data_IF_211582788478
#
_entry.id   IF_211582788478
#
_cell.length_a   1.000
_cell.length_b   1.000
_cell.length_c   1.000
_cell.angle_alpha   90.00
_cell.angle_beta   90.00
_cell.angle_gamma   90.00
#
_symmetry.space_group_name_H-M   'P 1'
#
loop_
_entity.id
_entity.type
_entity.pdbx_description
1 polymer ?
#
# COMPACT_ATOMS: atom_id res chain seq x y z
N UNK A 1 16.53 -53.60 -0.39
CA UNK A 1 17.82 -53.44 0.31
C UNK A 1 17.76 -52.20 0.55
N UNK A 2 17.38 -52.10 1.87
CA UNK A 2 17.67 -50.78 2.61
C UNK A 2 19.06 -49.43 2.88
N UNK A 3 18.43 -48.08 2.60
CA UNK A 3 19.66 -47.21 2.82
C UNK A 3 18.76 -46.23 2.41
N UNK A 4 18.58 -44.83 3.37
CA UNK A 4 18.70 -44.87 5.06
C UNK A 4 19.50 -43.90 5.07
N UNK A 5 18.89 -42.19 4.98
CA UNK A 5 19.89 -41.04 5.27
C UNK A 5 19.36 -40.18 5.84
N UNK A 6 19.13 -40.13 7.22
CA UNK A 6 18.60 -39.21 8.10
C UNK A 6 19.87 -37.90 8.53
N UNK A 7 19.40 -36.56 8.51
CA UNK A 7 20.34 -35.66 8.46
C UNK A 7 20.03 -34.71 9.57
N UNK A 8 19.93 -34.60 10.64
CA UNK A 8 19.81 -33.69 11.99
C UNK A 8 20.53 -32.86 11.55
N UNK A 9 20.18 -31.42 11.53
CA UNK A 9 21.28 -30.38 12.65
C UNK A 9 20.19 -29.61 12.88
N UNK A 10 20.44 -29.26 14.63
CA UNK A 10 20.08 -28.23 15.50
C UNK A 10 21.25 -27.63 15.46
N UNK A 11 20.39 -26.38 15.92
CA UNK A 11 20.87 -25.16 16.25
C UNK A 11 20.33 -24.06 16.44
N UNK A 12 19.77 -23.43 17.62
CA UNK A 12 19.12 -22.16 18.45
C UNK A 12 20.30 -21.48 18.44
N UNK A 13 19.75 -20.29 18.12
CA UNK A 13 20.58 -19.21 18.52
C UNK A 13 19.47 -18.16 19.27
N UNK A 14 19.04 -17.80 20.18
CA UNK A 14 18.21 -16.74 20.76
C UNK A 14 19.43 -15.54 21.08
N UNK A 15 19.31 -14.26 20.73
CA UNK A 15 19.25 -13.14 21.44
C UNK A 15 18.63 -12.10 21.32
N UNK A 16 18.47 -12.19 22.85
CA UNK A 16 17.71 -11.04 23.56
C UNK A 16 18.62 -9.69 23.57
N UNK A 17 18.20 -8.74 22.99
CA UNK A 17 18.74 -7.00 22.85
C UNK A 17 17.57 -6.46 24.19
N UNK A 18 18.04 -6.14 25.18
CA UNK A 18 17.32 -5.29 26.02
C UNK A 18 18.17 -3.66 26.15
N UNK A 19 17.56 -2.41 25.38
CA UNK A 19 17.82 -1.76 26.07
C UNK A 19 17.20 -0.47 26.46
N UNK A 20 16.91 -0.36 27.56
CA UNK A 20 16.09 0.89 28.56
C UNK A 20 16.92 2.46 28.12
N UNK A 21 16.21 3.55 27.73
CA UNK A 21 16.79 4.74 27.86
C UNK A 21 15.55 5.54 28.17
N UNK A 22 14.71 6.14 29.01
CA UNK A 22 15.12 7.21 30.33
C UNK A 22 14.36 8.70 29.11
N UNK A 23 13.26 8.81 29.89
CA UNK A 23 12.87 10.20 29.73
C UNK A 23 13.59 11.18 30.44
N UNK A 24 13.43 12.29 29.52
CA UNK A 24 13.74 14.05 30.58
C UNK A 24 12.41 14.73 29.73
N UNK A 25 11.92 14.57 30.65
CA UNK A 25 10.77 16.09 30.99
C UNK A 25 11.93 17.51 31.04
N UNK A 26 11.88 18.50 30.95
CA UNK A 26 12.17 19.83 31.45
C UNK A 26 11.28 20.96 30.14
N UNK A 27 10.18 21.51 31.26
CA UNK A 27 9.99 22.41 32.23
C UNK A 27 10.16 23.72 31.09
N UNK A 28 8.47 24.17 31.73
CA UNK A 28 8.33 25.68 31.28
C UNK A 28 9.22 26.73 31.27
N UNK A 29 9.29 27.43 30.42
CA UNK A 29 9.68 29.35 30.64
C UNK A 29 8.55 29.56 30.40
N UNK A 30 7.64 30.44 31.41
CA UNK A 30 7.10 31.50 30.99
C UNK A 30 7.82 32.72 31.10
N UNK A 31 8.16 33.58 29.91
CA UNK A 31 8.34 34.87 29.13
C UNK A 31 7.23 35.88 29.33
N UNK A 32 6.42 36.25 30.23
CA UNK A 32 5.75 37.65 30.22
C UNK A 32 6.51 38.66 29.86
N UNK A 33 6.90 39.20 28.68
CA UNK A 33 7.46 40.04 28.02
C UNK A 33 6.65 41.51 27.94
N UNK A 34 6.99 42.73 28.30
CA UNK A 34 6.37 43.47 28.27
C UNK A 34 5.90 44.31 27.10
N UNK A 35 4.79 43.89 26.20
CA UNK A 35 4.17 44.23 24.93
C UNK A 35 4.38 46.10 25.07
N UNK A 36 5.26 46.94 24.29
CA UNK A 36 5.26 48.24 24.45
C UNK A 36 4.09 48.95 23.16
N UNK A 37 4.10 49.85 23.37
CA UNK A 37 2.36 50.70 22.88
C UNK A 37 2.93 51.13 21.51
N UNK A 38 3.98 50.73 20.81
CA UNK A 38 4.38 50.97 19.72
C UNK A 38 4.19 50.43 18.50
N UNK A 39 3.72 48.61 18.96
CA UNK A 39 2.93 48.20 17.70
C UNK A 39 1.96 47.97 17.44
N UNK A 40 0.98 48.98 18.03
CA UNK A 40 -0.61 48.90 16.98
C UNK A 40 -0.79 49.65 16.21
N UNK A 41 0.12 50.57 15.64
CA UNK A 41 0.09 51.36 14.56
C UNK A 41 0.45 51.22 13.15
N UNK A 42 1.58 49.95 13.47
CA UNK A 42 1.95 49.42 11.89
C UNK A 42 1.03 48.20 11.83
N UNK A 43 -0.02 48.40 10.62
CA UNK A 43 -0.83 47.61 9.95
C UNK A 43 -0.30 46.56 9.53
N UNK A 44 -0.50 45.61 10.71
CA UNK A 44 -0.09 43.88 9.82
C UNK A 44 -1.32 43.47 8.34
N UNK A 45 -0.42 44.17 7.45
CA UNK A 45 -0.50 42.80 6.30
C UNK A 45 -0.69 41.58 6.53
N UNK A 46 -1.83 41.35 7.30
CA UNK A 46 -2.01 39.66 7.03
C UNK A 46 -2.06 39.28 5.70
N UNK A 47 -1.18 38.47 5.45
CA UNK A 47 -1.25 37.81 3.98
C UNK A 47 -2.41 36.75 3.89
N UNK A 48 -3.13 37.54 3.09
CA UNK A 48 -4.77 37.56 2.49
C UNK A 48 -4.57 35.35 2.64
N UNK A 49 -4.62 35.18 3.97
CA UNK A 49 -4.89 33.39 3.71
C UNK A 49 -6.22 33.03 2.66
N UNK A 50 -5.75 33.58 1.31
CA UNK A 50 -6.20 32.43 0.00
C UNK A 50 -5.51 31.14 0.32
N UNK A 51 -5.78 30.36 1.17
CA UNK A 51 -5.91 29.35 1.56
C UNK A 51 -7.07 28.66 0.51
N UNK A 52 -6.36 28.65 -0.50
CA UNK A 52 -7.35 27.54 -1.54
C UNK A 52 -7.29 26.31 -1.01
N UNK A 53 -8.42 26.33 -0.04
CA UNK A 53 -8.75 25.51 0.87
C UNK A 53 -9.28 24.41 -0.72
N UNK A 54 -8.43 23.90 -1.25
CA UNK A 54 -9.01 22.52 -2.38
C UNK A 54 -10.05 21.51 -1.05
N UNK A 55 -11.27 21.71 -1.53
CA UNK A 55 -12.50 21.07 -0.80
C UNK A 55 -12.15 20.03 -1.42
N UNK A 56 -11.24 18.76 -0.43
CA UNK A 56 -11.24 17.29 -0.88
C UNK A 56 -12.78 16.87 -1.15
N UNK A 57 -13.40 16.83 -2.28
CA UNK A 57 -14.71 16.37 -2.94
C UNK A 57 -14.27 14.46 -2.65
N UNK A 58 -14.81 13.92 -1.54
CA UNK A 58 -14.47 12.54 -0.85
C UNK A 58 -15.53 12.51 -1.81
N UNK A 59 -14.87 11.46 -2.70
CA UNK A 59 -15.58 10.33 -3.49
C UNK A 59 -16.71 9.25 -2.64
N UNK A 60 -17.59 9.35 -3.11
CA UNK A 60 -18.64 9.10 -1.89
C UNK A 60 -18.99 7.09 -2.48
N UNK A 61 -17.24 7.28 -3.14
CA UNK A 61 -17.22 5.74 -3.67
C UNK A 61 -16.23 4.95 -3.23
N UNK A 62 -15.79 6.10 -2.70
CA UNK A 62 -14.10 5.66 -1.49
C UNK A 62 -13.96 6.31 -0.04
N UNK A 63 -14.44 5.65 0.45
CA UNK A 63 -14.45 6.42 1.84
C UNK A 63 -13.54 6.26 2.79
N UNK A 64 -12.23 5.71 2.31
CA UNK A 64 -10.97 5.51 3.34
C UNK A 64 -10.12 6.49 1.92
N UNK A 65 -10.20 6.88 0.72
CA UNK A 65 -9.46 7.84 0.31
C UNK A 65 -7.88 7.47 0.47
N UNK A 66 -7.11 6.80 0.88
CA UNK A 66 -5.83 6.63 1.33
C UNK A 66 -4.64 6.42 0.06
N UNK A 67 -4.00 7.55 -0.21
CA UNK A 67 -2.78 7.47 -1.48
C UNK A 67 -1.46 6.20 -0.72
N UNK A 68 -1.47 5.77 -1.67
CA UNK A 68 -0.46 4.39 -1.95
C UNK A 68 0.78 4.92 -2.84
N UNK A 69 1.78 5.17 -2.14
CA UNK A 69 2.88 5.68 -2.91
C UNK A 69 3.97 4.85 -3.11
N UNK A 70 4.56 4.58 -1.71
CA UNK A 70 6.10 3.57 -1.32
C UNK A 70 4.89 2.10 -0.08
N UNK A 71 4.25 1.24 -0.48
CA UNK A 71 4.27 0.45 0.63
C UNK A 71 4.77 -0.49 0.99
N UNK A 72 5.02 -0.61 2.67
CA UNK A 72 5.61 -1.15 3.00
C UNK A 72 6.08 -2.74 2.62
N UNK A 73 7.21 -3.29 2.47
CA UNK A 73 7.58 -4.83 2.05
C UNK A 73 6.87 -5.39 3.16
N UNK A 74 6.05 -6.57 2.77
CA UNK A 74 5.04 -7.43 3.54
C UNK A 74 4.01 -7.50 4.12
N UNK A 75 3.47 -6.05 3.34
CA UNK A 75 1.94 -5.49 3.28
C UNK A 75 1.15 -6.05 2.24
N UNK A 76 -0.42 -6.29 2.20
CA UNK A 76 -1.19 -6.73 1.43
C UNK A 76 -1.33 -5.79 0.05
N UNK A 77 -1.05 -4.69 0.62
CA UNK A 77 -0.62 -2.90 -0.14
C UNK A 77 0.63 -2.98 -1.15
N UNK A 78 1.86 -3.35 -0.42
CA UNK A 78 3.23 -4.59 -1.41
C UNK A 78 2.78 -5.17 -2.50
N UNK A 79 2.00 -6.22 -2.57
CA UNK A 79 1.47 -7.51 -3.23
C UNK A 79 0.62 -6.45 -4.21
N UNK A 80 -0.10 -5.29 -4.36
CA UNK A 80 -1.30 -5.07 -5.00
C UNK A 80 -0.29 -4.14 -5.51
N UNK A 81 0.67 -3.28 -5.14
CA UNK A 81 1.20 -2.56 -5.92
C UNK A 81 2.47 -3.13 -6.93
N UNK A 82 2.47 -4.43 -6.70
CA UNK A 82 3.64 -5.07 -7.87
C UNK A 82 2.88 -6.03 -8.62
N UNK A 83 1.56 -6.06 -8.10
CA UNK A 83 0.56 -6.86 -9.85
C UNK A 83 0.26 -5.38 -10.74
N UNK A 84 -0.02 -4.16 -9.87
CA UNK A 84 -0.63 -3.10 -11.11
C UNK A 84 1.26 -2.56 -11.58
N UNK A 85 2.04 -2.62 -10.69
CA UNK A 85 3.34 -2.11 -11.85
C UNK A 85 3.40 -3.28 -13.01
N UNK A 86 3.67 -4.33 -12.37
CA UNK A 86 3.53 -5.62 -13.69
C UNK A 86 2.90 -5.34 -14.46
N UNK A 87 1.77 -5.36 -14.36
CA UNK A 87 0.52 -4.85 -15.31
C UNK A 87 0.58 -3.90 -16.37
N UNK A 88 0.92 -2.50 -15.64
CA UNK A 88 1.35 -1.11 -16.20
C UNK A 88 2.67 -1.31 -17.49
N UNK A 89 3.64 -2.45 -17.50
CA UNK A 89 4.55 -2.77 -18.41
C UNK A 89 4.47 -2.26 -19.96
N UNK A 90 4.51 -1.54 -20.42
CA UNK A 90 5.02 -1.32 -21.83
C UNK A 90 4.45 -2.00 -22.59
N UNK A 91 5.17 -3.47 -22.50
CA UNK A 91 5.65 -4.42 -23.21
C UNK A 91 4.45 -6.11 -22.57
N UNK A 92 4.14 -6.31 -23.73
CA UNK A 92 3.62 -7.99 -22.66
C UNK A 92 4.59 -8.79 -23.23
N UNK A 93 5.30 -8.58 -21.93
CA UNK A 93 6.49 -9.86 -21.73
C UNK A 93 6.49 -10.90 -20.76
N UNK A 94 7.29 -11.79 -20.66
CA UNK A 94 6.89 -12.93 -20.11
C UNK A 94 7.78 -12.69 -18.72
N UNK A 95 8.66 -11.33 -18.48
CA UNK A 95 8.87 -11.34 -17.19
C UNK A 95 8.07 -10.89 -16.64
N UNK A 96 7.37 -9.64 -17.11
CA UNK A 96 6.27 -8.85 -16.54
C UNK A 96 5.02 -10.27 -15.89
N UNK A 97 4.49 -10.88 -16.98
CA UNK A 97 3.94 -11.80 -16.25
C UNK A 97 4.38 -12.57 -15.33
N UNK A 98 5.75 -13.08 -15.08
CA UNK A 98 6.39 -14.13 -14.11
C UNK A 98 6.85 -13.00 -12.91
N UNK A 99 6.89 -11.87 -13.02
CA UNK A 99 6.37 -10.61 -11.70
C UNK A 99 4.93 -11.00 -11.02
N UNK A 100 4.19 -10.71 -12.37
CA UNK A 100 2.69 -10.81 -11.75
C UNK A 100 2.07 -12.31 -10.88
N UNK A 101 2.55 -13.33 -11.81
CA UNK A 101 2.03 -14.41 -11.10
C UNK A 101 3.19 -14.77 -9.71
N UNK A 102 3.80 -14.28 -9.67
CA UNK A 102 4.68 -14.40 -8.40
C UNK A 102 4.18 -14.43 -7.31
N UNK A 103 3.09 -13.47 -7.00
CA UNK A 103 2.35 -12.93 -6.23
C UNK A 103 1.06 -13.70 -6.22
N UNK A 104 0.54 -14.78 -6.58
CA UNK A 104 -0.44 -15.53 -6.96
C UNK A 104 0.27 -16.68 -5.34
N UNK A 105 -1.04 -17.39 -5.14
CA UNK A 105 -1.28 -18.91 -4.29
C UNK A 105 -1.04 -19.63 -5.23
N UNK A 106 -0.19 -21.00 -4.58
CA UNK A 106 0.05 -21.98 -5.48
C UNK A 106 -0.97 -22.90 -5.75
N UNK A 107 -2.36 -22.69 -5.81
CA UNK A 107 -3.64 -23.44 -5.90
C UNK A 107 -3.86 -22.64 -7.23
N UNK A 108 -3.24 -21.59 -7.70
CA UNK A 108 -4.05 -20.86 -9.03
C UNK A 108 -3.17 -21.28 -9.77
N UNK A 109 -3.11 -22.32 -10.84
CA UNK A 109 -2.18 -22.64 -12.09
C UNK A 109 -2.15 -21.32 -13.11
N UNK A 110 -1.04 -21.31 -13.18
CA UNK A 110 -0.57 -20.13 -14.43
C UNK A 110 -1.02 -20.21 -15.20
N UNK A 111 -1.42 -20.79 -16.11
CA UNK A 111 -1.93 -21.02 -17.32
C UNK A 111 -3.48 -20.04 -17.05
N UNK A 112 -4.10 -20.38 -16.07
CA UNK A 112 -5.44 -19.62 -15.67
C UNK A 112 -4.68 -18.32 -15.50
N UNK A 113 -4.37 -17.64 -14.77
CA UNK A 113 -4.20 -16.71 -14.61
C UNK A 113 -3.67 -16.02 -16.03
N UNK A 114 -2.71 -16.84 -16.68
CA UNK A 114 -2.42 -15.89 -17.97
C UNK A 114 -3.70 -15.66 -18.67
N UNK A 115 -4.43 -16.36 -18.83
CA UNK A 115 -5.49 -15.95 -19.80
C UNK A 115 -6.42 -15.26 -18.99
N UNK A 116 -6.38 -15.36 -17.62
CA UNK A 116 -8.09 -14.84 -17.48
C UNK A 116 -7.34 -13.41 -15.95
N UNK A 117 -6.41 -13.76 -15.99
CA UNK A 117 -6.43 -12.42 -15.07
C UNK A 117 -5.15 -11.37 -15.73
N UNK A 118 -4.13 -11.78 -16.48
CA UNK A 118 -3.36 -10.73 -17.32
C UNK A 118 -3.40 -10.26 -18.13
N UNK A 119 -4.76 -10.19 -18.89
CA UNK A 119 -4.88 -9.37 -20.23
C UNK A 119 -5.97 -8.08 -19.72
N UNK A 120 -6.91 -9.00 -19.00
CA UNK A 120 -7.69 -8.10 -17.93
C UNK A 120 -6.96 -6.73 -17.40
N UNK A 121 -6.08 -7.40 -16.50
CA UNK A 121 -4.95 -6.37 -15.20
C UNK A 121 -4.47 -5.57 -16.48
N UNK A 122 -3.93 -5.94 -17.62
CA UNK A 122 -2.87 -4.62 -18.34
C UNK A 122 -4.43 -3.82 -18.96
N UNK A 123 -5.30 -4.39 -19.58
CA UNK A 123 -6.58 -3.64 -20.30
C UNK A 123 -7.31 -2.50 -19.19
N UNK A 124 -6.72 -2.59 -17.85
CA UNK A 124 -7.62 -1.87 -17.12
C UNK A 124 -6.52 -1.10 -16.14
N UNK A 125 -5.18 -1.95 -15.81
CA UNK A 125 -4.68 -0.94 -14.97
C UNK A 125 -4.22 0.46 -14.67
N UNK A 126 -4.65 1.37 -16.19
CA UNK A 126 -4.43 2.56 -16.09
C UNK A 126 -5.71 3.19 -15.35
N UNK A 127 -6.80 2.86 -15.14
CA UNK A 127 -7.88 2.81 -14.90
C UNK A 127 -7.76 3.32 -12.69
N UNK A 128 -6.44 2.63 -12.86
CA UNK A 128 -6.52 2.40 -11.26
C UNK A 128 -5.43 2.86 -10.87
N UNK A 129 -4.60 3.56 -11.47
CA UNK A 129 -3.13 4.50 -11.47
C UNK A 129 -3.87 5.73 -11.68
N UNK A 130 -3.15 6.81 -9.70
CA UNK A 130 -2.66 7.60 -9.95
C UNK A 130 -1.59 8.61 -10.64
N UNK A 131 -1.60 9.84 -10.37
CA UNK A 131 -0.11 10.66 -10.81
C UNK A 131 0.49 10.29 -12.43
N UNK A 132 1.94 10.89 -12.18
CA UNK A 132 2.50 10.23 -13.26
C UNK A 132 3.56 9.48 -13.15
N UNK A 133 3.19 8.57 -14.83
CA UNK A 133 3.90 7.15 -14.19
C UNK A 133 5.28 7.02 -14.47
N UNK A 134 6.10 8.14 -14.70
CA UNK A 134 7.49 8.21 -14.20
C UNK A 134 7.91 8.61 -12.65
N UNK A 135 7.21 9.07 -11.76
CA UNK A 135 7.40 8.82 -10.64
C UNK A 135 6.99 7.40 -9.80
N UNK A 136 6.68 6.28 -10.62
CA UNK A 136 6.00 4.73 -10.36
C UNK A 136 4.35 4.71 -9.78
N UNK A 137 4.53 3.41 -9.44
CA UNK A 137 2.86 3.26 -9.12
C UNK A 137 2.41 3.87 -8.08
N UNK A 138 0.91 4.65 -8.29
CA UNK A 138 0.36 5.04 -7.02
C UNK A 138 -1.04 4.82 -7.24
N UNK A 139 -1.45 4.16 -6.15
CA UNK A 139 -2.97 4.33 -6.20
C UNK A 139 -3.67 4.35 -5.17
N UNK A 140 -5.32 4.30 -4.85
CA UNK A 140 -5.75 4.72 -3.71
C UNK A 140 -6.78 3.40 -3.26
N UNK A 141 -6.66 3.31 -1.95
CA UNK A 141 -7.49 2.42 -1.07
C UNK A 141 -8.68 3.26 -0.62
N UNK A 142 -9.89 2.60 -1.03
CA UNK A 142 -11.23 3.06 -1.03
C UNK A 142 -11.87 2.45 0.36
N UNK A 143 -11.27 1.06 0.83
CA UNK A 143 -11.44 0.16 2.13
C UNK A 143 -10.86 -1.10 2.27
N UNK A 144 -10.20 -1.27 3.40
CA UNK A 144 -9.82 -2.15 3.78
C UNK A 144 -10.69 -3.28 4.63
N UNK A 145 -11.38 -4.60 4.56
CA UNK A 145 -11.81 -5.26 4.91
C UNK A 145 -11.29 -6.70 5.69
N UNK A 146 -11.27 -6.76 6.61
CA UNK A 146 -10.46 -7.93 7.48
C UNK A 146 -11.75 -9.06 7.13
N UNK A 147 -11.06 -10.08 6.80
CA UNK A 147 -12.04 -11.39 6.49
C UNK A 147 -11.43 -12.34 7.62
N UNK A 148 -12.62 -13.58 7.72
CA UNK A 148 -12.20 -14.54 8.60
C UNK A 148 -10.73 -15.22 8.03
N UNK A 149 -10.25 -15.96 9.12
CA UNK A 149 -8.63 -16.98 8.14
C UNK A 149 -8.09 -16.12 7.87
N UNK A 150 -7.72 -14.75 8.13
CA UNK A 150 -6.68 -14.11 8.32
C UNK A 150 -6.61 -13.29 6.73
N UNK A 151 -7.86 -13.56 6.03
CA UNK A 151 -7.92 -13.20 4.81
C UNK A 151 -8.10 -11.88 5.09
N UNK A 152 -7.52 -10.45 3.88
CA UNK A 152 -7.70 -9.09 4.02
C UNK A 152 -8.32 -8.68 2.38
N UNK A 153 -9.26 -7.85 2.45
CA UNK A 153 -9.70 -7.42 1.10
C UNK A 153 -9.81 -5.80 0.99
N UNK A 154 -8.50 -5.96 -0.40
CA UNK A 154 -8.21 -4.13 -0.76
C UNK A 154 -9.48 -4.30 -1.38
N UNK A 155 -10.40 -2.67 -1.65
CA UNK A 155 -10.71 -2.29 -2.59
C UNK A 155 -9.79 -1.09 -2.97
N UNK A 156 -9.70 -1.26 -4.33
CA UNK A 156 -8.83 -0.11 -5.34
C UNK A 156 -9.83 1.33 -5.91
N UNK A 157 -8.96 2.47 -5.82
CA UNK A 157 -10.52 3.51 -6.70
C UNK A 157 -9.82 2.96 -8.18
N UNK A 158 -11.29 3.73 -8.97
CA UNK A 158 -11.24 3.12 -10.10
C UNK A 158 -11.80 5.04 -10.45
N UNK A 159 -10.50 5.40 -11.35
CA UNK A 159 -10.74 6.74 -12.04
C UNK A 159 -11.89 6.74 -13.04
N UNK A 160 -12.57 5.42 -13.73
CA UNK A 160 -13.55 5.74 -14.52
C UNK A 160 -14.96 5.81 -13.52
N UNK A 161 -15.98 7.37 -13.72
CA UNK A 161 -16.73 6.92 -13.22
C UNK A 161 -17.70 5.85 -13.07
N UNK A 162 -17.67 5.19 -14.60
CA UNK A 162 -18.72 3.83 -14.73
C UNK A 162 -18.39 2.72 -14.66
N UNK A 163 -17.28 2.46 -13.36
CA UNK A 163 -16.67 1.34 -13.04
C UNK A 163 -16.74 0.91 -11.79
N UNK A 164 -16.85 -0.25 -10.62
CA UNK A 164 -16.95 -0.04 -9.08
C UNK A 164 -15.56 0.07 -9.01
N UNK A 165 -14.90 0.08 -7.81
CA UNK A 165 -13.62 -0.33 -6.76
C UNK A 165 -13.61 -2.03 -6.96
N UNK A 166 -12.94 -2.68 -7.37
CA UNK A 166 -12.76 -4.13 -7.61
C UNK A 166 -12.17 -4.69 -5.88
N UNK A 167 -12.55 -5.63 -5.68
CA UNK A 167 -11.80 -5.89 -4.40
C UNK A 167 -11.07 -7.30 -4.92
N UNK A 168 -9.81 -7.11 -4.45
CA UNK A 168 -8.71 -8.24 -4.20
C UNK A 168 -8.68 -8.53 -2.76
N UNK A 169 -8.05 -9.86 -3.03
CA UNK A 169 -8.34 -10.67 -1.84
C UNK A 169 -6.76 -11.27 -1.43
N UNK A 170 -6.50 -11.02 -0.24
CA UNK A 170 -5.10 -11.39 -0.04
C UNK A 170 -4.89 -12.51 1.68
N UNK A 171 -4.10 -13.55 1.12
CA UNK A 171 -3.70 -14.36 2.73
C UNK A 171 -2.28 -14.65 2.57
N UNK A 172 -2.30 -14.90 4.00
CA UNK A 172 -0.67 -15.31 3.93
C UNK A 172 -0.24 -16.52 3.98
N UNK A 173 0.30 -16.90 2.80
CA UNK A 173 0.84 -18.70 2.86
C UNK A 173 1.73 -19.31 4.24
N UNK A 174 1.95 -19.86 4.10
CA UNK A 174 2.56 -21.15 5.53
C UNK A 174 4.10 -20.44 5.52
N UNK A 175 4.83 -19.50 4.56
CA UNK A 175 5.35 -19.02 4.79
C UNK A 175 5.80 -17.57 5.58
N UNK A 176 4.57 -16.99 6.11
CA UNK A 176 4.05 -15.94 5.88
C UNK A 176 3.89 -14.89 4.92
N UNK A 177 3.60 -14.90 3.89
CA UNK A 177 4.22 -13.94 2.61
C UNK A 177 3.02 -13.95 2.21
N UNK A 178 2.25 -12.68 1.80
CA UNK A 178 0.90 -12.26 1.22
C UNK A 178 0.98 -12.80 0.03
N UNK A 179 -0.06 -13.29 -0.66
CA UNK A 179 -0.73 -13.84 -1.40
C UNK A 179 -2.02 -13.71 -1.55
N UNK A 180 -2.26 -13.41 -3.38
CA UNK A 180 -3.81 -13.23 -4.11
C UNK A 180 -4.41 -14.61 -4.16
N UNK A 181 -5.34 -14.39 -3.41
CA UNK A 181 -6.36 -15.63 -3.18
C UNK A 181 -7.73 -15.26 -4.00
N UNK A 182 -7.92 -14.11 -4.10
CA UNK A 182 -8.63 -13.74 -6.00
C UNK A 182 -8.30 -12.17 -6.16
N UNK A 183 -8.98 -12.24 -7.34
CA UNK A 183 -8.73 -11.12 -8.42
C UNK A 183 -9.43 -10.97 -9.12
N UNK A 184 -9.72 -9.62 -9.08
CA UNK A 184 -10.51 -8.29 -9.96
C UNK A 184 -10.03 -7.94 -10.63
N UNK A 185 -9.66 -7.99 -11.87
CA UNK A 185 -8.95 -6.82 -12.54
C UNK A 185 -9.99 -6.15 -13.15
#
# INVERSE_FOLDING_TARGET
MYHGFAGRLTGMSLVAFAAAFAASTLACGSDRGNLSKEQEEQGLYLPDSTSTTRRITMDRRCELNELVLDPKPDTPEWVMYQLLEASSSAKDDDASFQKFYSHFDESKAESWVRQQYWPRARDHVAKYLEGDATEGVTFRICERRKEAEGKVKLFIKSNDPKKSNPPTTFQKDDSGKWKVVFFTP
#
